data_IF_995411874763
#
_entry.id   IF_995411874763
#
_cell.length_a   1.000
_cell.length_b   1.000
_cell.length_c   1.000
_cell.angle_alpha   90.00
_cell.angle_beta   90.00
_cell.angle_gamma   90.00
#
_symmetry.space_group_name_H-M   'P 1'
#
loop_
_entity.id
_entity.type
_entity.pdbx_description
1 polymer ?
#
# COMPACT_ATOMS: atom_id res chain seq x y z
N UNK A 1 -1.43 41.59 -21.19
CA UNK A 1 -0.75 42.20 -20.10
C UNK A 1 -0.48 41.04 -19.44
N UNK A 2 1.02 40.54 -19.30
CA UNK A 2 1.50 39.14 -18.56
C UNK A 2 2.43 39.81 -17.22
N UNK A 3 2.67 39.43 -16.27
CA UNK A 3 3.48 40.06 -15.04
C UNK A 3 5.00 39.63 -15.50
N UNK A 4 6.19 39.92 -15.15
CA UNK A 4 7.32 40.01 -15.13
C UNK A 4 7.50 39.64 -13.73
N UNK A 5 8.41 37.91 -13.42
CA UNK A 5 8.31 37.81 -12.04
C UNK A 5 9.98 37.88 -12.04
N UNK A 6 10.38 38.79 -11.22
CA UNK A 6 11.79 38.42 -10.42
C UNK A 6 11.87 39.11 -9.36
N UNK A 7 13.24 38.35 -9.04
CA UNK A 7 13.63 37.92 -7.53
C UNK A 7 12.25 37.92 -6.37
N UNK A 8 11.33 37.81 -6.61
CA UNK A 8 10.31 38.25 -5.54
C UNK A 8 9.65 39.29 -5.86
N UNK A 9 9.74 39.80 -6.62
CA UNK A 9 8.78 40.93 -6.86
C UNK A 9 7.63 40.63 -8.31
N UNK A 10 6.84 41.40 -8.83
CA UNK A 10 6.00 41.07 -9.52
C UNK A 10 6.22 42.48 -10.34
N UNK A 11 6.10 42.62 -11.91
CA UNK A 11 6.17 44.01 -12.22
C UNK A 11 5.19 43.56 -13.57
N UNK A 12 4.75 44.97 -13.68
CA UNK A 12 3.43 44.89 -14.78
C UNK A 12 3.79 46.54 -15.21
N UNK A 13 3.92 46.48 -16.72
CA UNK A 13 3.24 48.05 -17.36
C UNK A 13 2.32 47.78 -17.88
N UNK A 14 1.41 49.59 -17.43
CA UNK A 14 0.15 50.21 -17.63
C UNK A 14 0.90 51.05 -18.27
N UNK A 15 -0.06 51.67 -19.33
CA UNK A 15 -0.56 53.11 -19.79
C UNK A 15 -1.43 54.19 -19.45
N UNK A 16 -0.83 55.42 -20.31
CA UNK A 16 -2.14 56.55 -19.92
C UNK A 16 -1.83 57.42 -18.65
N UNK A 17 -0.12 57.19 -17.82
CA UNK A 17 -0.12 59.09 -16.96
C UNK A 17 0.25 59.68 -18.28
N UNK A 18 0.21 60.91 -17.51
CA UNK A 18 0.59 62.38 -18.32
C UNK A 18 1.50 63.03 -17.30
N UNK A 19 1.57 62.38 -15.99
CA UNK A 19 2.87 62.93 -15.22
C UNK A 19 3.54 61.34 -13.97
N UNK A 20 4.39 62.01 -13.53
CA UNK A 20 4.93 61.08 -12.45
C UNK A 20 3.63 60.36 -11.37
N UNK A 21 3.21 62.05 -10.71
CA UNK A 21 2.33 61.72 -10.17
C UNK A 21 1.26 60.87 -9.90
N UNK A 22 0.51 61.25 -11.39
CA UNK A 22 -0.60 60.50 -11.86
C UNK A 22 -0.13 58.78 -11.95
N UNK A 23 1.36 58.61 -12.22
CA UNK A 23 1.86 57.23 -12.65
C UNK A 23 1.69 56.66 -10.83
N UNK A 24 2.65 57.44 -10.06
CA UNK A 24 2.76 56.85 -8.75
C UNK A 24 1.00 57.25 -8.26
N UNK A 25 0.05 58.09 -8.39
CA UNK A 25 -0.99 57.70 -8.27
C UNK A 25 -1.84 56.47 -8.06
N UNK A 26 -1.75 55.94 -9.87
CA UNK A 26 -2.36 54.86 -10.16
C UNK A 26 -1.51 53.44 -9.50
N UNK A 27 -0.29 53.25 -9.51
CA UNK A 27 0.46 52.52 -8.85
C UNK A 27 -0.24 51.98 -7.71
N UNK A 28 -0.22 52.91 -6.87
CA UNK A 28 -0.96 53.33 -5.47
C UNK A 28 -2.42 52.71 -5.74
N UNK A 29 -2.99 52.95 -6.30
CA UNK A 29 -4.56 52.16 -6.29
C UNK A 29 -4.53 50.83 -7.36
N UNK A 30 -3.31 50.33 -7.85
CA UNK A 30 -3.90 49.05 -7.84
C UNK A 30 -3.22 48.04 -7.17
N UNK A 31 -2.85 48.87 -5.59
CA UNK A 31 -2.22 47.99 -4.68
C UNK A 31 -0.46 47.96 -5.11
N UNK A 32 0.06 48.44 -5.48
CA UNK A 32 1.69 48.23 -5.71
C UNK A 32 2.21 49.67 -6.05
N UNK A 33 3.65 49.94 -6.45
CA UNK A 33 3.79 51.21 -6.18
C UNK A 33 4.66 51.43 -7.43
N UNK A 34 4.97 52.59 -7.77
CA UNK A 34 6.46 52.14 -8.93
C UNK A 34 7.40 52.08 -8.94
N UNK A 35 8.01 50.98 -9.97
CA UNK A 35 8.97 49.98 -9.64
C UNK A 35 10.29 50.62 -9.37
N UNK A 36 11.10 49.95 -8.56
CA UNK A 36 12.37 50.58 -8.15
C UNK A 36 13.52 49.33 -8.54
N UNK A 37 14.79 49.29 -9.25
CA UNK A 37 15.54 48.37 -9.99
C UNK A 37 16.40 48.84 -8.74
N UNK A 38 17.14 47.78 -8.45
CA UNK A 38 17.70 47.00 -7.46
C UNK A 38 19.24 46.44 -7.97
N UNK A 39 19.01 45.88 -9.43
CA UNK A 39 20.20 45.69 -9.79
C UNK A 39 20.51 45.57 -11.18
N UNK A 40 21.66 45.54 -12.04
CA UNK A 40 22.20 46.11 -13.66
C UNK A 40 21.12 44.74 -14.37
N UNK A 41 21.14 43.45 -13.74
CA UNK A 41 20.56 42.09 -14.15
C UNK A 41 18.67 42.48 -14.32
N UNK A 42 18.17 42.52 -12.89
CA UNK A 42 17.14 43.54 -13.08
C UNK A 42 16.50 44.48 -14.07
N UNK A 43 17.41 45.39 -14.16
CA UNK A 43 17.35 46.60 -15.44
C UNK A 43 17.23 45.46 -16.80
N UNK A 44 18.10 45.17 -16.78
CA UNK A 44 17.83 44.13 -18.38
C UNK A 44 17.09 43.37 -18.19
N UNK A 45 16.32 43.34 -17.68
CA UNK A 45 15.12 42.00 -17.57
C UNK A 45 13.91 42.61 -17.90
N UNK A 46 13.74 44.40 -17.00
CA UNK A 46 12.59 44.92 -17.57
C UNK A 46 12.67 45.59 -19.01
N UNK A 47 14.07 45.81 -18.95
CA UNK A 47 14.10 46.33 -20.49
C UNK A 47 13.51 45.53 -21.45
N UNK A 48 13.81 44.21 -21.79
CA UNK A 48 13.60 43.12 -22.29
C UNK A 48 11.86 42.68 -22.29
N UNK A 49 11.51 43.35 -21.34
CA UNK A 49 9.82 43.29 -21.01
C UNK A 49 9.04 43.94 -21.20
N UNK A 50 10.01 45.40 -21.19
CA UNK A 50 8.96 46.62 -21.75
C UNK A 50 8.84 46.63 -23.26
N UNK A 51 10.34 46.15 -23.52
CA UNK A 51 10.29 45.94 -25.23
C UNK A 51 9.22 44.97 -25.64
N UNK A 52 8.92 44.15 -25.14
CA UNK A 52 8.26 42.96 -25.87
C UNK A 52 6.76 43.49 -25.31
N UNK A 53 6.65 44.07 -24.32
CA UNK A 53 5.12 44.26 -23.95
C UNK A 53 4.74 45.69 -25.33
N UNK A 54 6.16 46.23 -25.38
CA UNK A 54 5.68 47.57 -26.51
C UNK A 54 5.76 47.26 -27.97
N UNK A 55 6.05 45.89 -28.43
CA UNK A 55 5.57 45.33 -29.66
C UNK A 55 4.59 44.41 -30.12
N UNK A 56 3.82 44.40 -28.63
CA UNK A 56 2.48 43.86 -28.49
C UNK A 56 1.62 44.90 -28.27
N UNK A 57 1.53 46.07 -28.41
CA UNK A 57 0.73 46.79 -28.44
C UNK A 57 1.22 48.35 -29.19
N UNK A 58 0.24 49.32 -29.72
CA UNK A 58 0.56 50.37 -29.96
C UNK A 58 0.84 51.32 -29.20
N UNK A 59 2.31 51.73 -28.85
CA UNK A 59 2.32 52.41 -27.68
C UNK A 59 3.25 53.63 -28.43
N UNK A 60 2.71 55.08 -27.78
CA UNK A 60 3.08 56.11 -28.20
C UNK A 60 4.44 56.50 -28.29
N UNK A 61 4.67 56.83 -29.37
CA UNK A 61 6.15 56.94 -29.33
C UNK A 61 6.38 58.36 -29.25
N UNK A 62 8.12 59.35 -28.05
CA UNK A 62 7.97 60.09 -28.03
C UNK A 62 8.68 60.71 -29.55
N UNK A 63 8.44 61.74 -30.23
CA UNK A 63 9.05 62.16 -31.17
C UNK A 63 9.64 63.06 -30.43
N UNK A 64 11.05 63.52 -30.29
CA UNK A 64 11.48 64.76 -29.88
C UNK A 64 11.80 65.96 -30.86
N UNK A 65 11.55 67.06 -30.99
CA UNK A 65 11.44 68.12 -32.15
C UNK A 65 12.38 67.86 -32.96
N UNK A 66 13.64 67.50 -32.16
CA UNK A 66 14.96 67.09 -33.39
C UNK A 66 14.80 66.00 -34.36
N UNK A 67 13.76 65.17 -34.19
CA UNK A 67 13.52 64.08 -35.00
C UNK A 67 13.80 62.27 -34.47
N UNK A 68 14.90 62.41 -33.39
CA UNK A 68 14.89 61.18 -32.46
C UNK A 68 13.97 61.02 -31.46
N UNK A 69 13.19 59.66 -31.61
CA UNK A 69 12.36 58.95 -30.81
C UNK A 69 12.55 57.51 -30.27
N UNK A 70 12.27 58.08 -28.62
CA UNK A 70 12.71 56.89 -27.38
C UNK A 70 11.05 56.37 -26.81
N UNK A 71 10.94 55.25 -26.66
CA UNK A 71 9.98 54.73 -25.56
C UNK A 71 10.58 54.88 -24.12
N UNK A 72 9.72 55.61 -23.13
CA UNK A 72 9.96 55.96 -22.12
C UNK A 72 8.93 55.56 -21.01
N UNK A 73 9.17 54.90 -20.06
CA UNK A 73 8.52 54.65 -19.16
C UNK A 73 8.90 55.03 -17.41
N UNK A 74 7.66 55.12 -16.58
CA UNK A 74 7.73 56.04 -15.45
C UNK A 74 8.27 55.42 -14.10
N UNK A 75 9.41 55.14 -13.72
CA UNK A 75 10.40 54.55 -12.57
C UNK A 75 10.08 55.08 -11.13
N UNK A 76 9.94 54.48 -10.10
CA UNK A 76 10.28 54.78 -8.58
C UNK A 76 11.10 56.16 -8.07
N UNK A 77 11.62 56.63 -9.23
CA UNK A 77 12.87 57.80 -8.99
C UNK A 77 12.68 59.01 -9.01
N UNK A 78 13.27 60.46 -8.51
CA UNK A 78 12.64 61.42 -8.30
C UNK A 78 13.72 62.41 -7.94
N UNK A 79 13.59 63.88 -8.35
CA UNK A 79 14.71 64.61 -8.09
C UNK A 79 14.35 65.76 -7.02
N UNK A 80 13.82 65.64 -5.55
CA UNK A 80 12.67 66.28 -5.39
C UNK A 80 13.69 67.63 -4.83
N UNK A 81 15.17 67.32 -4.37
CA UNK A 81 15.78 68.23 -3.24
C UNK A 81 16.92 68.64 -3.68
N UNK A 82 17.70 68.34 -4.77
CA UNK A 82 18.51 68.91 -5.58
C UNK A 82 19.01 68.35 -6.61
N UNK A 83 18.79 69.29 -7.77
CA UNK A 83 19.58 69.05 -9.40
C UNK A 83 20.53 68.26 -9.63
N UNK A 84 20.22 67.31 -10.19
CA UNK A 84 21.54 65.92 -10.59
C UNK A 84 21.80 65.23 -9.35
N UNK A 85 20.74 65.14 -8.37
CA UNK A 85 20.77 64.14 -7.08
C UNK A 85 19.90 62.85 -7.25
N UNK A 86 19.25 62.22 -8.44
CA UNK A 86 18.12 61.25 -8.05
C UNK A 86 18.14 60.49 -7.59
N UNK A 87 17.66 60.27 -6.51
CA UNK A 87 16.69 59.51 -5.27
C UNK A 87 15.34 58.65 -5.70
N UNK A 88 15.22 57.33 -5.12
CA UNK A 88 14.37 56.39 -5.19
C UNK A 88 13.55 57.10 -4.08
N UNK A 89 12.09 56.55 -4.62
CA UNK A 89 11.06 56.75 -3.44
C UNK A 89 11.46 56.30 -2.01
N UNK A 90 12.58 55.54 -1.15
CA UNK A 90 12.86 55.89 -0.25
C UNK A 90 13.95 56.12 0.44
N UNK A 91 14.70 57.25 -0.64
CA UNK A 91 15.23 58.40 -0.53
C UNK A 91 16.62 57.92 -0.62
N UNK A 92 16.98 56.73 -1.00
CA UNK A 92 18.90 56.19 -1.24
C UNK A 92 18.80 56.72 -2.84
N UNK A 93 20.15 56.99 -2.88
CA UNK A 93 21.14 56.89 -4.20
C UNK A 93 20.65 56.20 -5.47
N UNK A 94 20.42 56.70 -6.61
CA UNK A 94 20.41 56.25 -7.91
C UNK A 94 21.50 55.54 -8.44
N UNK A 95 22.16 54.07 -8.00
CA UNK A 95 23.99 54.04 -7.67
C UNK A 95 24.25 53.20 -8.89
N UNK A 96 23.19 52.59 -9.90
CA UNK A 96 23.09 51.79 -11.03
C UNK A 96 23.37 52.46 -12.64
N UNK A 97 24.80 52.28 -12.37
CA UNK A 97 25.46 52.56 -14.01
C UNK A 97 25.28 51.35 -15.44
N UNK A 98 24.07 51.33 -15.96
CA UNK A 98 24.08 50.31 -17.10
C UNK A 98 22.56 51.26 -17.71
N UNK A 99 22.67 52.56 -17.88
CA UNK A 99 21.76 52.99 -18.80
C UNK A 99 22.96 53.18 -20.07
N UNK A 100 22.30 52.62 -21.55
CA UNK A 100 23.00 52.69 -22.10
C UNK A 100 24.11 53.61 -22.75
N UNK A 101 25.13 53.27 -23.37
CA UNK A 101 26.52 54.33 -23.29
C UNK A 101 25.77 55.77 -23.41
N UNK A 102 26.00 55.96 -22.43
CA UNK A 102 26.09 57.42 -22.00
C UNK A 102 25.40 57.81 -20.24
N UNK A 103 26.23 58.41 -19.29
CA UNK A 103 26.08 59.17 -18.03
C UNK A 103 24.71 59.38 -17.95
N UNK A 104 23.92 59.51 -16.69
CA UNK A 104 22.94 60.14 -16.22
C UNK A 104 23.14 61.43 -16.94
N UNK A 105 22.09 61.92 -17.48
CA UNK A 105 21.64 63.64 -18.53
C UNK A 105 21.46 64.31 -17.10
N UNK A 106 22.56 65.24 -16.76
CA UNK A 106 22.09 66.32 -16.37
C UNK A 106 21.10 66.93 -17.08
N UNK A 107 20.11 67.01 -16.32
CA UNK A 107 19.05 68.12 -16.96
C UNK A 107 19.86 69.57 -16.75
N UNK A 108 19.27 70.21 -18.08
CA UNK A 108 20.16 71.35 -17.59
C UNK A 108 18.97 72.65 -18.76
N UNK A 109 18.17 72.78 -17.47
CA UNK A 109 17.24 74.20 -17.26
C UNK A 109 16.62 74.57 -16.39
N UNK A 110 16.46 75.10 -15.19
CA UNK A 110 15.57 75.90 -14.44
C UNK A 110 14.76 76.45 -15.18
N UNK A 111 13.88 75.62 -15.80
CA UNK A 111 12.57 75.79 -16.45
C UNK A 111 11.73 75.53 -15.67
N UNK A 112 11.20 76.14 -14.12
CA UNK A 112 10.27 76.49 -13.91
C UNK A 112 8.83 76.92 -14.83
N UNK A 113 8.36 75.57 -15.84
CA UNK A 113 7.09 75.83 -16.47
C UNK A 113 6.15 76.06 -15.95
N UNK A 114 5.59 77.16 -14.94
CA UNK A 114 4.14 76.86 -14.13
C UNK A 114 3.05 76.46 -14.68
N UNK A 115 3.00 76.10 -16.73
CA UNK A 115 1.87 75.50 -17.16
C UNK A 115 1.43 74.20 -16.71
N UNK A 116 2.98 73.17 -16.50
CA UNK A 116 2.49 71.87 -17.01
C UNK A 116 3.38 71.38 -15.39
N UNK A 117 4.17 72.24 -14.03
CA UNK A 117 4.49 71.29 -13.53
C UNK A 117 3.62 72.03 -12.18
N UNK A 118 2.93 72.61 -11.23
CA UNK A 118 2.55 73.47 -10.78
C UNK A 118 3.46 73.25 -9.47
N UNK A 119 3.65 71.90 -8.83
CA UNK A 119 4.34 71.76 -7.78
C UNK A 119 5.95 71.35 -8.04
N UNK A 120 6.46 71.55 -8.54
CA UNK A 120 8.39 71.76 -8.65
C UNK A 120 8.60 70.24 -8.92
N UNK A 121 8.04 69.49 -8.74
CA UNK A 121 8.02 67.26 -9.21
C UNK A 121 8.44 67.10 -10.68
N UNK A 122 9.78 66.99 -10.56
CA UNK A 122 10.41 66.15 -11.54
C UNK A 122 10.79 64.86 -11.74
N UNK A 123 10.08 63.75 -12.27
CA UNK A 123 9.92 62.24 -12.20
C UNK A 123 11.24 61.73 -13.02
N UNK A 124 11.26 60.76 -12.82
CA UNK A 124 12.35 59.77 -13.45
C UNK A 124 11.85 58.62 -14.35
N UNK A 125 12.39 59.00 -16.06
CA UNK A 125 11.96 57.83 -16.52
C UNK A 125 12.81 57.38 -16.97
N UNK A 126 12.66 55.92 -17.43
CA UNK A 126 13.18 54.56 -18.13
C UNK A 126 13.65 55.00 -19.61
N UNK A 127 14.35 55.26 -20.51
CA UNK A 127 14.30 55.17 -22.19
C UNK A 127 15.04 53.92 -22.54
N UNK A 128 13.84 52.92 -22.85
CA UNK A 128 14.02 51.66 -23.12
C UNK A 128 14.05 51.07 -24.59
N UNK A 129 13.79 52.08 -25.38
CA UNK A 129 14.08 51.87 -27.17
C UNK A 129 14.63 53.41 -27.61
N UNK A 130 15.61 53.66 -28.58
CA UNK A 130 15.87 54.19 -29.34
C UNK A 130 15.78 54.19 -30.50
N UNK A 131 15.17 55.24 -31.76
CA UNK A 131 15.27 54.93 -33.26
C UNK A 131 16.43 55.62 -33.84
N UNK A 132 16.88 55.89 -35.01
CA UNK A 132 17.85 55.65 -35.60
C UNK A 132 18.79 56.72 -35.49
N UNK A 133 20.29 57.23 -35.06
CA UNK A 133 20.88 57.93 -35.40
C UNK A 133 20.72 59.00 -36.26
N UNK A 134 20.26 60.17 -36.42
CA UNK A 134 21.16 61.16 -37.63
C UNK A 134 22.37 61.69 -37.43
N UNK A 135 23.07 61.31 -38.74
CA UNK A 135 24.60 61.90 -38.25
C UNK A 135 24.70 63.30 -37.89
N UNK A 136 25.65 63.09 -36.80
CA UNK A 136 25.87 64.37 -35.85
C UNK A 136 25.08 64.06 -34.38
N UNK A 137 26.49 63.44 -33.51
CA UNK A 137 26.29 63.16 -32.10
C UNK A 137 25.46 63.65 -31.27
N UNK A 138 24.60 63.07 -30.95
CA UNK A 138 23.85 63.71 -29.45
C UNK A 138 25.16 63.60 -28.49
N UNK A 139 25.13 64.69 -27.75
CA UNK A 139 26.23 64.27 -26.71
C UNK A 139 27.42 65.53 -26.90
N UNK A 140 27.07 66.67 -27.26
CA UNK A 140 28.27 67.96 -27.06
C UNK A 140 27.22 68.66 -25.62
N UNK A 141 28.28 68.61 -24.50
CA UNK A 141 28.29 69.23 -22.95
C UNK A 141 27.31 70.70 -23.22
N UNK A 142 25.99 70.55 -22.82
CA UNK A 142 25.04 71.83 -22.79
C UNK A 142 24.23 72.51 -23.66
N UNK A 143 23.61 70.73 -24.25
CA UNK A 143 22.42 70.98 -25.31
C UNK A 143 21.96 69.84 -24.80
N UNK A 144 20.82 69.64 -24.19
CA UNK A 144 19.64 68.99 -23.99
C UNK A 144 18.46 68.88 -23.66
N UNK A 145 17.49 68.40 -24.28
CA UNK A 145 16.04 68.36 -24.66
C UNK A 145 15.35 67.90 -23.37
N UNK A 146 14.71 69.04 -23.41
CA UNK A 146 13.19 69.02 -22.36
C UNK A 146 12.44 67.65 -22.38
N UNK A 147 12.56 66.67 -21.51
CA UNK A 147 11.09 66.08 -21.62
C UNK A 147 9.74 66.53 -21.61
N UNK A 148 9.31 67.69 -22.37
CA UNK A 148 8.01 68.11 -22.21
C UNK A 148 7.10 66.66 -22.72
N UNK A 149 6.57 65.96 -21.85
CA UNK A 149 5.59 65.26 -22.09
C UNK A 149 4.00 65.74 -21.79
N UNK A 150 3.60 66.34 -23.19
CA UNK A 150 2.09 66.79 -23.24
C UNK A 150 1.57 65.40 -24.06
N UNK A 151 2.59 63.73 -24.10
CA UNK A 151 1.46 62.98 -24.62
C UNK A 151 1.46 61.94 -23.41
N UNK A 152 1.01 60.73 -23.02
CA UNK A 152 0.60 59.75 -22.24
C UNK A 152 1.80 58.94 -22.56
N UNK A 153 2.42 58.70 -20.91
CA UNK A 153 3.55 58.08 -21.22
C UNK A 153 2.83 56.04 -20.57
N UNK A 154 3.92 55.39 -20.62
CA UNK A 154 3.66 54.42 -19.55
C UNK A 154 4.89 54.62 -18.52
N UNK A 155 3.91 53.51 -17.06
CA UNK A 155 4.50 53.16 -16.01
C UNK A 155 4.98 51.91 -15.68
N UNK A 156 5.76 51.38 -14.59
CA UNK A 156 5.75 50.24 -14.23
C UNK A 156 5.57 50.11 -12.95
N UNK A 157 5.04 49.18 -12.33
CA UNK A 157 3.97 49.24 -11.37
C UNK A 157 4.50 47.48 -10.89
N UNK A 158 5.41 47.59 -9.84
CA UNK A 158 5.87 47.11 -9.16
C UNK A 158 4.99 46.56 -7.90
N UNK A 159 4.57 45.19 -7.54
CA UNK A 159 4.15 44.56 -6.66
C UNK A 159 4.84 43.51 -5.89
N UNK A 160 5.05 43.41 -4.37
CA UNK A 160 5.31 42.60 -3.09
C UNK A 160 4.73 41.60 -3.61
N UNK A 161 5.13 40.38 -4.23
CA UNK A 161 4.96 38.68 -4.55
C UNK A 161 5.34 38.41 -2.90
N UNK A 162 4.39 38.01 -2.15
CA UNK A 162 4.08 37.53 -0.92
C UNK A 162 4.66 36.00 -1.78
N UNK A 163 5.93 35.78 -1.78
CA UNK A 163 6.55 34.56 -2.21
C UNK A 163 6.02 33.26 -1.53
N UNK A 164 5.60 32.56 -2.24
CA UNK A 164 4.50 31.31 -1.21
C UNK A 164 5.63 30.57 -1.58
N UNK A 165 6.37 29.86 -0.36
CA UNK A 165 7.35 28.92 0.27
C UNK A 165 6.56 27.92 0.09
N UNK A 166 6.76 27.40 -1.22
CA UNK A 166 6.48 25.61 -0.76
C UNK A 166 7.51 25.10 0.12
N UNK A 167 6.87 24.01 0.83
CA UNK A 167 8.01 23.32 1.73
C UNK A 167 8.10 22.06 1.16
N UNK A 168 8.79 21.45 1.41
CA UNK A 168 9.10 19.49 0.42
C UNK A 168 8.22 19.15 1.86
N UNK A 169 7.37 17.96 1.76
CA UNK A 169 6.92 16.92 2.85
C UNK A 169 7.93 16.49 2.75
N UNK A 170 7.84 16.25 4.64
CA UNK A 170 8.63 15.31 5.03
C UNK A 170 7.97 14.03 6.21
N UNK A 171 8.87 13.50 7.27
CA UNK A 171 8.58 12.59 8.02
C UNK A 171 7.50 11.32 7.18
N UNK A 172 8.13 10.88 6.04
CA UNK A 172 7.52 9.46 5.47
C UNK A 172 7.75 8.39 6.29
N UNK A 173 6.58 7.84 6.15
CA UNK A 173 6.24 6.29 7.50
C UNK A 173 5.57 5.38 7.40
N UNK A 174 5.58 4.02 7.34
CA UNK A 174 4.90 3.15 7.61
C UNK A 174 4.31 3.14 8.74
N UNK A 175 3.10 2.78 9.25
CA UNK A 175 2.89 2.39 10.54
C UNK A 175 3.07 0.99 10.92
N UNK A 176 3.33 0.00 9.82
CA UNK A 176 3.44 -1.40 10.37
C UNK A 176 4.36 -1.58 8.44
N UNK A 177 5.12 -2.28 9.23
CA UNK A 177 6.85 -3.03 8.02
C UNK A 177 6.52 -4.23 8.23
N UNK A 178 5.40 -5.14 8.94
CA UNK A 178 5.40 -6.71 8.37
C UNK A 178 4.16 -6.93 7.92
N UNK A 179 4.37 -8.33 7.07
CA UNK A 179 2.78 -9.05 6.48
C UNK A 179 3.39 -10.46 6.84
N UNK A 180 2.08 -11.57 6.94
CA UNK A 180 2.16 -12.56 6.85
C UNK A 180 2.63 -13.25 5.35
N UNK A 181 2.97 -14.35 5.91
CA UNK A 181 3.23 -15.08 4.27
C UNK A 181 1.72 -15.47 3.68
N UNK A 182 1.30 -15.72 3.96
CA UNK A 182 0.06 -16.29 3.86
C UNK A 182 -0.96 -15.05 3.46
N UNK A 183 -0.67 -14.23 3.38
CA UNK A 183 -1.46 -12.97 3.50
C UNK A 183 -2.20 -12.42 2.25
N UNK A 184 -3.53 -12.54 1.99
CA UNK A 184 -4.05 -12.42 0.64
C UNK A 184 -3.58 -11.48 -0.29
N UNK A 185 -3.53 -11.52 -1.55
CA UNK A 185 -3.38 -10.63 -2.67
C UNK A 185 -4.73 -9.35 -2.48
N UNK A 186 -3.88 -8.31 -2.69
CA UNK A 186 -4.70 -7.12 -2.75
C UNK A 186 -5.13 -6.85 -1.14
N UNK A 187 -4.73 -7.86 -0.25
CA UNK A 187 -4.87 -7.15 0.71
C UNK A 187 -3.84 -5.55 1.44
N UNK A 188 -4.90 -4.89 2.23
CA UNK A 188 -3.76 -3.34 2.57
C UNK A 188 -2.89 -3.73 3.94
N UNK A 189 -1.44 -3.53 3.29
CA UNK A 189 -0.29 -4.07 4.68
C UNK A 189 -0.47 -2.77 5.75
N UNK A 190 -0.62 -1.72 5.31
CA UNK A 190 -0.21 -0.45 5.89
C UNK A 190 -0.91 0.91 5.23
N UNK A 191 -1.15 1.76 5.82
CA UNK A 191 -1.47 2.94 5.34
C UNK A 191 -0.17 3.42 5.43
N UNK A 192 0.11 4.79 4.51
CA UNK A 192 1.55 5.55 3.95
C UNK A 192 0.89 7.29 5.20
N UNK A 193 2.11 7.47 5.23
CA UNK A 193 1.45 8.94 6.00
C UNK A 193 3.15 9.44 5.82
N UNK A 194 3.05 11.12 5.91
CA UNK A 194 3.88 12.15 5.28
C UNK A 194 3.24 13.49 5.97
N UNK A 195 4.18 14.53 6.26
CA UNK A 195 3.49 15.63 6.32
C UNK A 195 4.12 16.44 5.46
N UNK A 196 2.97 17.78 5.25
CA UNK A 196 3.41 18.97 4.60
C UNK A 196 3.41 20.04 5.53
N UNK A 197 4.30 21.42 5.29
CA UNK A 197 4.40 22.37 5.99
C UNK A 197 2.80 23.33 5.77
N UNK A 198 3.20 23.50 4.53
CA UNK A 198 2.02 23.93 3.61
C UNK A 198 0.27 23.33 3.85
N UNK A 199 0.28 22.20 4.04
CA UNK A 199 -0.80 21.69 4.13
C UNK A 199 -1.33 20.64 3.16
N UNK A 200 -0.11 20.78 2.12
CA UNK A 200 -0.89 20.50 0.51
C UNK A 200 -1.19 18.73 0.41
N UNK A 201 -1.83 18.72 -0.17
CA UNK A 201 -2.51 17.03 -0.77
C UNK A 201 -1.59 15.82 -1.09
N UNK A 202 -0.71 15.31 -0.74
CA UNK A 202 0.20 13.94 -0.94
C UNK A 202 -0.30 13.04 -1.43
N UNK A 203 0.48 12.99 -2.84
CA UNK A 203 0.56 11.61 -3.18
C UNK A 203 1.56 10.72 -2.77
N UNK A 204 1.86 9.69 -3.78
CA UNK A 204 2.69 8.40 -3.10
C UNK A 204 2.81 7.75 -4.31
N UNK A 205 4.16 7.41 -4.58
CA UNK A 205 4.97 6.96 -5.56
C UNK A 205 5.50 5.16 -5.15
N UNK A 206 6.04 3.89 -5.75
CA UNK A 206 6.46 3.39 -5.07
C UNK A 206 7.81 2.91 -5.99
N UNK A 207 8.35 2.63 -6.14
CA UNK A 207 9.63 1.59 -6.53
C UNK A 207 9.80 0.52 -5.61
N UNK A 208 9.29 -0.88 -6.23
CA UNK A 208 9.91 -2.35 -5.81
C UNK A 208 9.79 -3.19 -6.95
N UNK A 209 11.68 -3.34 -6.96
CA UNK A 209 12.08 -4.05 -7.93
C UNK A 209 11.62 -5.76 -8.16
N UNK A 210 10.72 -6.35 -7.02
CA UNK A 210 9.95 -7.21 -7.25
C UNK A 210 8.99 -7.79 -7.97
N UNK A 211 8.33 -6.14 -7.57
CA UNK A 211 6.89 -5.90 -7.75
C UNK A 211 5.75 -6.40 -6.77
N UNK A 212 6.50 -7.32 -5.66
CA UNK A 212 5.82 -7.64 -5.16
C UNK A 212 4.26 -6.86 -3.90
N UNK A 213 4.56 -5.57 -4.29
CA UNK A 213 4.26 -4.17 -3.44
C UNK A 213 3.32 -3.12 -4.61
N UNK A 214 2.27 -2.64 -3.97
CA UNK A 214 1.68 -1.60 -4.69
C UNK A 214 1.29 -0.27 -3.96
N UNK A 215 1.13 0.48 -4.35
CA UNK A 215 0.52 1.66 -3.51
C UNK A 215 -1.26 1.63 -4.63
N UNK A 216 -1.94 1.93 -3.77
CA UNK A 216 -3.58 1.96 -3.71
C UNK A 216 -4.20 2.80 -3.10
N UNK A 217 -4.96 3.77 -2.81
CA UNK A 217 -5.39 4.80 -2.18
C UNK A 217 -4.92 5.52 -1.23
N UNK A 218 -3.83 5.78 -1.25
CA UNK A 218 -2.74 6.18 -0.09
C UNK A 218 -2.31 5.06 0.69
N UNK A 219 -2.50 3.50 0.46
CA UNK A 219 -1.59 2.42 1.29
C UNK A 219 -0.87 1.60 0.75
N UNK A 220 0.20 0.69 1.20
CA UNK A 220 0.89 -0.12 0.82
C UNK A 220 0.03 -1.50 0.41
N UNK A 221 0.00 -2.27 -0.71
CA UNK A 221 -0.66 -3.61 -1.09
C UNK A 221 -0.03 -4.77 -1.34
N UNK A 222 0.06 -5.62 -0.89
CA UNK A 222 0.29 -7.04 -1.33
C UNK A 222 -0.31 -7.13 -2.93
N UNK A 223 0.77 -7.57 -3.41
CA UNK A 223 0.31 -8.25 -5.32
C UNK A 223 0.83 -9.50 -5.81
N UNK A 224 1.41 -10.42 -4.54
CA UNK A 224 1.80 -11.51 -4.80
C UNK A 224 2.05 -12.21 -3.84
N UNK A 225 1.92 -13.67 -3.79
CA UNK A 225 2.32 -14.68 -2.77
C UNK A 225 3.39 -14.42 -2.10
N UNK A 226 3.75 -14.38 -0.95
CA UNK A 226 5.20 -14.37 -0.20
C UNK A 226 4.68 -15.72 0.05
N UNK A 227 6.57 -16.02 0.37
CA UNK A 227 6.87 -17.32 1.34
C UNK A 227 8.32 -17.05 2.02
N UNK A 228 8.04 -17.84 3.24
CA UNK A 228 9.04 -16.82 4.31
C UNK A 228 10.35 -17.83 4.08
N UNK A 229 10.04 -18.83 3.80
CA UNK A 229 10.92 -19.95 3.52
C UNK A 229 12.35 -19.56 2.46
N UNK A 230 11.57 -18.88 1.20
CA UNK A 230 12.80 -18.54 0.10
C UNK A 230 12.98 -16.69 0.36
N UNK A 231 12.10 -15.99 0.43
CA UNK A 231 12.25 -14.51 0.93
C UNK A 231 11.92 -13.68 1.93
N UNK A 232 12.40 -13.85 2.91
CA UNK A 232 11.93 -12.94 4.27
C UNK A 232 11.69 -11.12 4.64
N UNK A 233 12.42 -10.56 3.42
CA UNK A 233 12.30 -9.64 3.73
C UNK A 233 12.44 -8.78 2.34
N UNK A 234 12.06 -7.55 2.07
CA UNK A 234 11.59 -7.01 1.07
C UNK A 234 11.93 -5.45 1.25
N UNK A 235 12.97 -4.93 0.44
CA UNK A 235 12.92 -3.60 0.58
C UNK A 235 12.55 -2.72 -0.64
N UNK A 236 11.94 -1.84 -0.20
CA UNK A 236 11.47 -0.67 -1.25
C UNK A 236 11.49 0.61 -0.81
N UNK A 237 11.47 1.32 -1.93
CA UNK A 237 11.27 3.18 -1.82
C UNK A 237 10.23 3.53 -2.08
N UNK A 238 9.78 4.45 -1.26
CA UNK A 238 8.57 5.25 -1.43
C UNK A 238 9.20 6.57 -1.59
N UNK A 239 8.38 7.44 -2.50
CA UNK A 239 8.10 8.78 -2.54
C UNK A 239 6.96 9.28 -2.25
N UNK A 240 7.18 10.33 -1.94
CA UNK A 240 5.85 11.36 -1.45
C UNK A 240 5.98 12.97 -2.09
N UNK A 241 5.20 13.73 -2.81
CA UNK A 241 5.09 14.91 -3.21
C UNK A 241 3.56 15.76 -3.49
N UNK A 242 4.01 16.89 -2.79
CA UNK A 242 2.82 17.96 -2.47
C UNK A 242 1.91 18.08 -3.85
N UNK A 243 2.44 17.94 -5.21
CA UNK A 243 1.92 18.26 -5.91
C UNK A 243 2.54 19.98 -6.75
N UNK A 244 3.70 20.57 -6.11
CA UNK A 244 3.98 21.66 -6.11
C UNK A 244 5.56 21.80 -6.51
N UNK A 245 5.76 20.03 -6.71
CA UNK A 245 7.01 19.73 -7.13
C UNK A 245 7.93 19.49 -5.60
N UNK A 246 7.51 20.06 -4.49
CA UNK A 246 7.92 19.54 -3.53
C UNK A 246 8.32 17.32 -3.44
N UNK A 247 9.15 17.21 -3.14
CA UNK A 247 9.73 15.55 -2.70
C UNK A 247 10.42 15.11 -1.53
N UNK A 248 9.74 14.07 -1.07
CA UNK A 248 10.59 13.33 -0.03
C UNK A 248 10.65 12.00 -0.51
N UNK A 249 11.58 11.16 0.01
CA UNK A 249 11.71 9.58 -0.24
C UNK A 249 12.43 8.91 0.79
N UNK A 250 11.84 7.81 0.82
CA UNK A 250 12.14 6.94 2.11
C UNK A 250 12.34 5.28 1.71
N UNK A 251 13.54 4.70 2.04
CA UNK A 251 14.00 3.20 1.86
C UNK A 251 12.77 2.55 3.20
N UNK A 252 11.96 1.31 2.85
CA UNK A 252 11.27 0.71 4.22
C UNK A 252 11.75 -0.85 3.64
N UNK A 253 11.66 -1.67 4.95
CA UNK A 253 12.15 -2.96 4.47
C UNK A 253 11.14 -3.34 5.41
N UNK A 254 10.34 -4.41 4.36
CA UNK A 254 9.48 -4.99 4.80
C UNK A 254 9.68 -6.66 5.38
N UNK A 255 9.54 -6.95 6.60
CA UNK A 255 9.57 -8.44 7.22
C UNK A 255 8.15 -9.53 6.62
N UNK A 256 8.81 -10.19 5.62
CA UNK A 256 7.39 -11.42 5.99
C UNK A 256 7.60 -11.80 7.31
N UNK A 257 6.34 -12.32 7.82
CA UNK A 257 6.07 -12.90 9.15
C UNK A 257 5.90 -14.47 8.83
N UNK A 258 6.40 -15.54 9.39
CA UNK A 258 6.61 -16.68 9.53
C UNK A 258 5.09 -17.46 9.84
N UNK A 259 4.03 -17.74 9.15
CA UNK A 259 2.92 -18.29 9.30
C UNK A 259 2.98 -20.16 9.67
N UNK A 260 3.37 -20.29 11.08
CA UNK A 260 3.36 -22.00 11.21
C UNK A 260 2.37 -22.41 10.03
N UNK A 261 2.84 -23.23 9.42
CA UNK A 261 2.13 -24.43 8.59
C UNK A 261 1.65 -25.79 9.20
N UNK A 262 0.38 -25.59 9.71
CA UNK A 262 0.15 -27.38 10.01
C UNK A 262 0.76 -27.97 9.10
N UNK A 263 1.71 -28.84 9.18
CA UNK A 263 2.05 -30.17 8.57
C UNK A 263 0.90 -30.75 8.02
N UNK A 264 0.38 -30.80 6.82
CA UNK A 264 -0.69 -31.19 6.11
C UNK A 264 -0.73 -32.95 6.54
N UNK A 265 -1.91 -33.43 6.63
CA UNK A 265 -2.39 -34.76 7.69
C UNK A 265 -1.40 -35.59 6.55
N UNK A 266 -1.05 -36.53 7.12
CA UNK A 266 0.08 -37.53 5.97
C UNK A 266 -0.38 -38.91 6.22
N UNK A 267 -0.87 -39.17 5.31
CA UNK A 267 -1.85 -40.45 4.83
C UNK A 267 -0.95 -41.79 4.45
N UNK A 268 -1.14 -42.59 5.58
CA UNK A 268 0.34 -43.96 4.86
C UNK A 268 -0.39 -45.26 4.79
N UNK A 269 -0.21 -46.11 4.07
CA UNK A 269 -0.48 -47.68 4.24
C UNK A 269 1.05 -48.60 4.48
N UNK A 270 0.53 -49.28 5.77
CA UNK A 270 1.52 -49.76 6.29
C UNK A 270 0.65 -51.08 6.20
N UNK A 271 1.99 -52.20 6.52
CA UNK A 271 1.85 -53.94 6.54
C UNK A 271 2.37 -54.41 7.36
N UNK A 272 2.03 -55.27 8.31
CA UNK A 272 2.45 -56.00 9.73
C UNK A 272 3.95 -57.06 8.83
N UNK A 273 3.79 -57.98 9.14
CA UNK A 273 4.15 -59.60 9.38
C UNK A 273 3.69 -60.92 9.66
N UNK A 274 4.44 -61.84 9.97
CA UNK A 274 3.86 -62.69 10.73
C UNK A 274 4.11 -63.01 12.30
N UNK A 275 4.68 -61.96 12.12
CA UNK A 275 5.05 -61.78 13.78
C UNK A 275 4.50 -61.03 14.64
N UNK A 276 4.88 -60.53 15.66
CA UNK A 276 4.31 -59.40 16.47
C UNK A 276 4.55 -58.09 16.68
N UNK A 277 3.73 -57.23 15.30
CA UNK A 277 4.25 -56.07 15.09
C UNK A 277 3.83 -55.28 15.70
N UNK A 278 4.24 -53.70 15.68
CA UNK A 278 3.57 -52.33 16.47
C UNK A 278 3.47 -51.39 15.15
N UNK A 279 2.79 -51.34 14.47
CA UNK A 279 2.08 -50.21 13.50
C UNK A 279 1.44 -49.22 13.97
N UNK A 280 2.04 -47.87 13.39
CA UNK A 280 2.17 -46.73 14.26
C UNK A 280 1.69 -45.79 12.93
N UNK A 281 0.28 -44.83 12.87
CA UNK A 281 0.38 -43.49 11.71
C UNK A 281 0.50 -42.73 11.84
N UNK A 282 0.64 -41.96 11.10
CA UNK A 282 0.88 -40.58 11.08
C UNK A 282 -0.29 -39.31 11.09
N UNK A 283 -0.85 -37.97 10.55
CA UNK A 283 -1.49 -36.92 11.38
C UNK A 283 -2.84 -37.48 10.29
N UNK A 284 -2.81 -38.60 8.93
CA UNK A 284 -3.52 -38.02 8.21
C UNK A 284 -4.54 -39.62 7.91
N UNK A 285 -5.42 -39.86 7.27
CA UNK A 285 -6.42 -41.07 7.02
C UNK A 285 -5.17 -42.02 6.66
N UNK A 286 -4.82 -42.91 7.73
CA UNK A 286 -4.23 -44.01 7.56
C UNK A 286 -4.93 -45.49 7.52
N UNK A 287 -4.08 -45.81 6.83
CA UNK A 287 -4.66 -47.74 6.37
C UNK A 287 -3.54 -48.73 7.24
N UNK A 288 -3.60 -49.48 8.21
CA UNK A 288 -2.72 -50.29 9.12
C UNK A 288 -3.34 -52.08 9.23
N UNK A 289 -2.86 -52.58 8.72
CA UNK A 289 -3.01 -54.32 8.52
C UNK A 289 -1.84 -54.97 8.99
N UNK A 290 -2.13 -55.47 10.54
CA UNK A 290 -1.09 -56.66 11.10
C UNK A 290 -0.78 -57.64 10.38
N UNK A 291 -1.44 -58.50 9.19
CA UNK A 291 -1.99 -59.50 9.21
C UNK A 291 -1.37 -60.93 10.08
N UNK A 292 -0.63 -61.50 10.56
CA UNK A 292 -0.38 -62.33 11.33
C UNK A 292 0.12 -62.02 12.66
N UNK A 293 -0.21 -62.23 14.14
CA UNK A 293 0.81 -61.98 15.15
C UNK A 293 -0.34 -61.48 16.17
N UNK A 294 0.25 -61.26 17.23
CA UNK A 294 -0.56 -60.14 18.29
C UNK A 294 -0.11 -58.87 18.32
N UNK A 295 -0.75 -58.03 17.73
CA UNK A 295 0.04 -56.61 16.80
C UNK A 295 -0.73 -55.88 17.48
N UNK A 296 0.15 -54.56 17.30
CA UNK A 296 -0.49 -52.89 18.30
C UNK A 296 -0.69 -52.32 17.07
N UNK A 297 -1.90 -51.70 16.84
CA UNK A 297 -1.99 -50.55 16.04
C UNK A 297 -2.81 -49.48 16.35
N UNK A 298 -2.07 -48.19 15.78
CA UNK A 298 -2.22 -46.96 16.85
C UNK A 298 -2.20 -45.99 15.34
N UNK A 299 -3.65 -45.56 15.24
CA UNK A 299 -4.04 -45.32 14.34
C UNK A 299 -3.58 -43.43 14.08
N UNK A 300 -3.82 -42.78 15.47
CA UNK A 300 -3.58 -40.96 15.78
C UNK A 300 -3.95 -40.52 15.36
N UNK A 301 -4.38 -39.83 14.28
CA UNK A 301 -5.12 -38.25 14.03
C UNK A 301 -5.54 -38.81 12.68
N UNK A 302 -6.75 -38.66 12.18
CA UNK A 302 -7.31 -39.16 10.85
C UNK A 302 -8.42 -40.05 11.08
N UNK A 303 -8.92 -40.44 9.97
CA UNK A 303 -10.30 -41.50 9.71
C UNK A 303 -9.17 -42.66 8.90
N UNK A 304 -9.35 -43.37 10.03
CA UNK A 304 -8.05 -44.84 9.97
C UNK A 304 -8.80 -46.14 10.01
N UNK A 305 -8.29 -46.59 8.77
CA UNK A 305 -8.65 -48.74 9.08
C UNK A 305 -7.73 -48.72 9.42
N UNK A 306 -8.40 -50.00 10.53
CA UNK A 306 -7.18 -50.56 10.97
C UNK A 306 -7.50 -51.80 11.07
N UNK A 307 -6.91 -52.88 10.91
CA UNK A 307 -7.10 -54.27 10.77
C UNK A 307 -6.11 -55.23 11.55
N UNK A 308 -6.43 -55.72 12.48
CA UNK A 308 -5.43 -56.68 12.98
C UNK A 308 -5.06 -57.78 12.61
N UNK A 309 -6.40 -58.88 12.13
CA UNK A 309 -5.54 -59.83 11.12
C UNK A 309 -6.13 -61.17 12.20
N UNK A 310 -4.99 -62.15 11.98
CA UNK A 310 -4.79 -63.26 13.05
C UNK A 310 -3.84 -63.13 14.18
N UNK A 311 -4.10 -63.38 15.21
CA UNK A 311 -3.78 -63.26 16.64
C UNK A 311 -4.92 -62.59 17.54
N UNK A 312 -4.10 -62.03 18.52
CA UNK A 312 -4.86 -61.40 19.55
C UNK A 312 -4.41 -59.82 19.69
N UNK A 313 -4.94 -58.33 18.47
CA UNK A 313 -4.78 -57.99 18.63
C UNK A 313 -5.20 -56.16 19.59
N UNK A 314 -4.19 -55.00 19.31
CA UNK A 314 -4.65 -53.89 20.14
C UNK A 314 -4.69 -53.48 19.16
N UNK A 315 -6.24 -52.31 19.26
CA UNK A 315 -6.36 -51.37 17.81
C UNK A 315 -6.70 -50.16 18.85
N UNK A 316 -6.34 -49.22 18.77
CA UNK A 316 -6.19 -47.54 18.97
C UNK A 316 -5.91 -47.09 18.12
N UNK A 317 -7.71 -46.38 16.88
CA UNK A 317 -7.73 -45.53 16.12
C UNK A 317 -7.69 -44.05 16.44
N UNK A 318 -7.49 -43.68 17.43
CA UNK A 318 -7.15 -41.84 17.92
C UNK A 318 -8.33 -40.81 17.95
N UNK A 319 -7.69 -40.38 17.23
CA UNK A 319 -9.04 -38.95 16.91
C UNK A 319 -9.56 -39.19 15.64
N UNK A 320 -10.89 -39.18 15.38
CA UNK A 320 -11.51 -39.17 13.90
C UNK A 320 -12.25 -40.27 13.87
N UNK A 321 -13.13 -40.33 12.45
CA UNK A 321 -13.76 -41.52 12.67
C UNK A 321 -13.53 -42.57 12.19
N UNK A 322 -12.91 -43.75 12.87
CA UNK A 322 -12.10 -45.19 12.42
C UNK A 322 -12.89 -46.56 12.60
N UNK A 323 -12.18 -47.34 11.64
CA UNK A 323 -13.23 -48.35 11.29
C UNK A 323 -11.62 -49.34 11.31
N UNK A 324 -12.47 -49.98 12.19
CA UNK A 324 -11.73 -51.67 13.02
C UNK A 324 -12.52 -52.75 12.25
N UNK A 325 -11.59 -53.42 11.25
CA UNK A 325 -12.07 -54.51 10.36
C UNK A 325 -11.32 -55.89 10.81
N UNK A 326 -13.04 -56.66 11.30
CA UNK A 326 -12.54 -57.90 11.65
C UNK A 326 -13.10 -58.99 10.07
N UNK A 327 -12.31 -59.37 9.52
CA UNK A 327 -11.93 -59.97 8.48
C UNK A 327 -11.51 -61.66 8.46
N UNK A 328 -11.01 -61.75 9.68
CA UNK A 328 -10.40 -63.13 9.74
C UNK A 328 -11.55 -63.96 10.71
N UNK A 329 -11.18 -65.77 10.12
CA UNK A 329 -12.15 -67.17 10.64
C UNK A 329 -12.06 -66.85 12.09
N UNK A 330 -12.84 -66.39 13.13
CA UNK A 330 -13.23 -66.49 14.23
C UNK A 330 -13.01 -67.82 14.62
N UNK A 331 -12.42 -68.04 15.99
CA UNK A 331 -11.85 -69.10 16.55
C UNK A 331 -12.68 -69.67 17.73
N UNK A 332 -13.02 -70.76 17.91
CA UNK A 332 -13.99 -71.42 19.43
C UNK A 332 -13.28 -71.63 20.34
N UNK A 333 -11.65 -72.00 20.37
CA UNK A 333 -11.20 -72.35 21.72
C UNK A 333 -9.54 -72.85 20.72
N UNK A 334 -8.50 -72.69 21.96
CA UNK A 334 -7.36 -73.49 21.90
C UNK A 334 -7.35 -73.73 23.58
N UNK A 335 -6.22 -75.01 23.66
CA UNK A 335 -6.42 -75.53 25.05
C UNK A 335 -5.24 -74.83 25.94
N UNK A 336 -4.87 -73.98 25.74
CA UNK A 336 -4.00 -73.31 26.41
C UNK A 336 -4.13 -71.57 26.93
N UNK A 337 -4.99 -71.48 27.51
CA UNK A 337 -5.54 -70.21 27.51
C UNK A 337 -5.61 -69.07 26.46
N UNK A 338 -5.73 -69.34 24.92
CA UNK A 338 -5.15 -68.69 24.07
C UNK A 338 -6.63 -68.44 23.57
N UNK A 339 -7.60 -67.56 23.18
CA UNK A 339 -8.44 -67.52 22.38
C UNK A 339 -7.16 -66.82 21.44
N UNK A 340 -7.76 -67.19 19.91
CA UNK A 340 -6.61 -66.56 19.14
C UNK A 340 -8.03 -65.66 18.15
N UNK A 341 -7.47 -64.90 17.69
CA UNK A 341 -8.28 -64.11 17.22
C UNK A 341 -9.82 -63.36 17.89
N UNK A 342 -9.04 -62.79 19.32
CA UNK A 342 -10.05 -62.12 20.19
C UNK A 342 -8.93 -60.56 20.14
N UNK A 343 -9.36 -59.92 19.45
CA UNK A 343 -9.16 -58.20 19.42
C UNK A 343 -9.61 -57.41 20.62
N UNK A 344 -9.01 -56.76 21.20
CA UNK A 344 -9.23 -55.50 21.88
C UNK A 344 -8.84 -53.98 21.15
N UNK A 345 -9.83 -53.48 20.83
CA UNK A 345 -10.74 -51.65 21.02
C UNK A 345 -10.08 -51.09 21.98
N UNK A 346 -9.14 -50.23 22.13
CA UNK A 346 -9.33 -49.38 23.23
C UNK A 346 -9.84 -48.35 23.54
N UNK A 347 -9.86 -47.64 22.91
CA UNK A 347 -10.78 -46.15 22.83
C UNK A 347 -12.12 -45.93 21.97
N UNK A 348 -12.50 -46.84 21.15
CA UNK A 348 -14.05 -46.82 20.69
C UNK A 348 -14.82 -45.91 20.83
N UNK A 349 -15.20 -44.70 20.14
CA UNK A 349 -16.43 -43.77 20.32
C UNK A 349 -17.64 -43.90 19.17
N UNK A 350 -18.57 -44.32 19.93
CA UNK A 350 -19.42 -44.57 19.26
C UNK A 350 -20.42 -43.58 18.48
N UNK A 351 -19.90 -42.28 18.55
CA UNK A 351 -20.39 -41.31 17.70
C UNK A 351 -19.57 -41.41 16.24
N UNK A 352 -18.55 -41.52 16.23
CA UNK A 352 -17.14 -41.49 15.24
C UNK A 352 -16.57 -42.52 14.56
N UNK A 353 -16.65 -43.90 15.34
CA UNK A 353 -16.12 -45.04 14.85
C UNK A 353 -16.89 -45.99 14.83
N UNK A 354 -16.68 -47.04 13.33
CA UNK A 354 -17.51 -47.90 13.30
C UNK A 354 -16.57 -49.27 13.10
N UNK A 355 -17.35 -50.43 12.82
CA UNK A 355 -17.00 -51.79 13.33
C UNK A 355 -16.99 -52.46 12.29
N UNK A 356 -16.39 -52.85 11.01
CA UNK A 356 -16.52 -53.22 9.58
C UNK A 356 -16.32 -55.22 10.12
N UNK A 357 -17.24 -55.54 9.60
CA UNK A 357 -17.79 -57.21 9.47
C UNK A 357 -17.55 -57.75 8.47
N UNK A 358 -16.35 -58.52 8.05
CA UNK A 358 -15.88 -59.46 6.95
C UNK A 358 -17.65 -60.70 6.62
N UNK A 359 -18.70 -60.01 5.51
CA UNK A 359 -19.51 -61.38 4.89
C UNK A 359 -18.85 -62.42 5.21
N UNK A 360 -17.67 -62.83 4.61
CA UNK A 360 -17.51 -63.81 4.42
C UNK A 360 -16.88 -65.13 5.83
N UNK A 361 -16.91 -64.09 7.02
CA UNK A 361 -16.73 -64.27 8.27
C UNK A 361 -17.85 -64.68 8.97
N UNK A 362 -18.91 -63.37 8.99
CA UNK A 362 -20.34 -63.02 9.45
C UNK A 362 -21.17 -63.46 8.87
N UNK A 363 -20.84 -64.98 8.12
CA UNK A 363 -21.85 -65.02 7.27
C UNK A 363 -23.38 -65.77 7.47
N UNK A 364 -23.78 -65.36 8.48
CA UNK A 364 -25.32 -65.54 8.92
C UNK A 364 -26.11 -63.90 9.04
N UNK A 365 -25.05 -63.22 9.17
CA UNK A 365 -26.29 -61.66 8.84
C UNK A 365 -26.72 -61.85 7.62
N UNK A 366 -27.87 -61.60 7.27
CA UNK A 366 -28.71 -61.31 5.90
C UNK A 366 -27.86 -60.75 4.93
N UNK A 367 -27.68 -59.70 5.15
CA UNK A 367 -27.18 -58.75 3.76
C UNK A 367 -25.54 -57.67 4.05
N UNK A 368 -25.12 -56.74 3.21
CA UNK A 368 -24.25 -56.48 3.19
C UNK A 368 -24.81 -55.07 3.62
N UNK A 369 -24.05 -54.21 4.70
CA UNK A 369 -24.49 -52.71 5.05
C UNK A 369 -24.55 -52.65 6.41
N UNK A 370 -25.00 -51.32 6.78
CA UNK A 370 -25.82 -51.43 8.12
C UNK A 370 -25.77 -52.58 8.96
N UNK A 371 -25.55 -52.97 10.10
CA UNK A 371 -26.62 -54.09 10.32
C UNK A 371 -27.79 -53.90 11.27
N UNK A 372 -28.68 -54.74 10.76
CA UNK A 372 -29.87 -54.37 11.03
C UNK A 372 -30.32 -54.50 12.36
N UNK A 373 -31.32 -53.57 12.87
CA UNK A 373 -31.75 -53.42 14.04
C UNK A 373 -32.14 -55.23 14.97
N UNK A 374 -32.62 -56.16 14.14
CA UNK A 374 -33.17 -57.15 14.92
C UNK A 374 -32.15 -58.24 14.80
N UNK A 375 -30.89 -57.83 14.54
CA UNK A 375 -29.46 -59.10 14.14
C UNK A 375 -28.92 -58.31 15.08
N UNK A 376 -29.05 -57.12 16.24
CA UNK A 376 -28.07 -56.93 16.92
C UNK A 376 -28.61 -56.50 18.36
N UNK A 377 -28.12 -57.24 19.51
CA UNK A 377 -28.67 -57.41 21.02
C UNK A 377 -27.77 -57.09 22.31
N UNK A 378 -27.85 -56.24 23.11
CA UNK A 378 -27.04 -55.50 24.47
C UNK A 378 -27.24 -56.49 25.13
N UNK A 379 -26.41 -57.70 25.33
CA UNK A 379 -26.75 -58.39 26.59
C UNK A 379 -25.36 -59.54 26.53
N UNK A 380 -25.60 -60.40 27.65
CA UNK A 380 -24.75 -61.03 27.87
C UNK A 380 -24.57 -62.58 27.17
N UNK A 381 -25.91 -62.88 26.12
CA UNK A 381 -25.81 -63.87 25.19
C UNK A 381 -27.13 -63.47 24.23
N UNK A 382 -27.28 -64.35 23.19
CA UNK A 382 -28.19 -63.94 22.38
C UNK A 382 -29.85 -63.76 23.03
N UNK A 383 -30.52 -63.07 22.58
CA UNK A 383 -31.78 -63.28 23.17
C UNK A 383 -32.87 -63.91 22.35
N UNK A 384 -32.39 -63.74 20.53
CA UNK A 384 -33.27 -64.76 19.95
C UNK A 384 -32.85 -65.83 19.11
N UNK A 385 -32.98 -65.94 17.92
CA UNK A 385 -32.32 -66.80 16.82
C UNK A 385 -31.65 -65.74 15.85
N UNK A 386 -32.50 -64.26 15.71
CA UNK A 386 -32.14 -63.65 14.59
C UNK A 386 -30.75 -62.71 15.19
N UNK A 387 -30.48 -62.54 16.49
CA UNK A 387 -29.40 -61.95 17.16
C UNK A 387 -28.09 -62.41 16.48
N UNK A 388 -27.43 -61.80 15.77
CA UNK A 388 -26.45 -62.10 14.79
C UNK A 388 -25.29 -61.39 15.57
N UNK A 389 -25.08 -60.41 15.96
CA UNK A 389 -23.93 -59.89 16.97
C UNK A 389 -24.38 -59.08 18.41
N UNK A 390 -23.77 -59.76 19.61
CA UNK A 390 -24.12 -59.18 21.06
C UNK A 390 -23.19 -58.33 21.42
N UNK A 391 -23.30 -57.44 21.80
CA UNK A 391 -22.44 -56.80 22.92
C UNK A 391 -22.92 -56.57 24.55
N UNK A 392 -21.77 -57.48 24.94
CA UNK A 392 -21.85 -57.44 26.27
C UNK A 392 -21.18 -55.99 26.86
N UNK A 393 -22.29 -54.99 27.17
CA UNK A 393 -22.23 -53.80 28.05
C UNK A 393 -21.42 -53.22 29.11
N UNK A 394 -21.55 -54.99 30.19
CA UNK A 394 -20.71 -54.95 31.39
C UNK A 394 -19.32 -55.12 31.39
N UNK A 395 -18.87 -55.74 30.35
CA UNK A 395 -17.71 -56.44 30.03
C UNK A 395 -16.88 -56.23 29.05
N UNK A 396 -17.76 -54.75 27.70
CA UNK A 396 -17.22 -54.56 26.49
C UNK A 396 -17.18 -55.77 25.51
N UNK A 397 -17.49 -57.13 26.09
CA UNK A 397 -17.28 -58.08 24.80
C UNK A 397 -18.38 -57.95 23.40
N UNK A 398 -17.85 -58.20 22.79
CA UNK A 398 -18.43 -58.43 21.13
C UNK A 398 -18.29 -59.83 20.79
N UNK A 399 -19.64 -60.76 20.75
CA UNK A 399 -19.56 -62.08 20.37
C UNK A 399 -21.09 -61.90 18.85
N UNK A 400 -20.50 -62.88 17.92
CA UNK A 400 -21.54 -63.74 17.27
C UNK A 400 -21.70 -64.77 17.46
N UNK A 401 -23.34 -64.78 16.84
CA UNK A 401 -24.04 -66.11 16.90
C UNK A 401 -24.06 -66.69 15.43
N UNK A 402 -22.79 -67.54 15.65
CA UNK A 402 -22.57 -68.18 14.35
C UNK A 402 -23.84 -69.47 13.68
N UNK A 403 -24.92 -69.72 14.49
CA UNK A 403 -25.07 -70.95 14.09
C UNK A 403 -26.69 -70.49 14.12
N UNK A 404 -26.73 -68.83 14.29
CA UNK A 404 -27.91 -68.38 14.41
C UNK A 404 -29.39 -68.80 14.94
N UNK A 405 -29.18 -69.72 16.04
CA UNK A 405 -30.21 -70.41 17.27
C UNK A 405 -30.39 -69.92 18.28
N UNK A 406 -29.88 -68.59 18.95
CA UNK A 406 -30.09 -67.79 20.57
C UNK A 406 -29.23 -68.90 21.32
N UNK A 407 -29.05 -70.30 21.27
CA UNK A 407 -28.81 -71.41 22.13
C UNK A 407 -27.71 -71.81 22.23
N UNK A 408 -26.77 -71.70 20.84
CA UNK A 408 -25.20 -72.12 21.31
C UNK A 408 -24.78 -70.91 21.71
N UNK A 409 -23.46 -71.28 21.98
CA UNK A 409 -22.40 -70.51 22.41
C UNK A 409 -21.78 -69.58 21.51
N UNK A 410 -21.80 -68.06 21.51
CA UNK A 410 -21.75 -67.60 20.29
C UNK A 410 -20.65 -66.89 20.80
N UNK A 411 -19.81 -66.73 19.50
CA UNK A 411 -18.32 -66.63 19.42
C UNK A 411 -17.97 -64.86 20.53
N UNK A 412 -16.66 -65.04 21.21
CA UNK A 412 -16.36 -63.70 20.99
C UNK A 412 -15.40 -63.56 20.05
N UNK A 413 -15.28 -62.33 19.25
CA UNK A 413 -14.30 -61.89 18.33
C UNK A 413 -13.51 -60.82 18.72
N UNK A 414 -14.34 -59.82 19.72
CA UNK A 414 -13.41 -58.19 20.02
C UNK A 414 -13.81 -58.28 21.38
N UNK A 415 -13.21 -56.90 22.22
CA UNK A 415 -13.68 -56.44 23.40
C UNK A 415 -13.35 -55.06 22.77
N UNK A 416 -14.50 -54.54 23.27
CA UNK A 416 -14.07 -52.76 23.78
C UNK A 416 -14.38 -52.41 24.90
N UNK A 417 -14.42 -51.31 25.51
CA UNK A 417 -14.47 -50.07 26.28
C UNK A 417 -15.73 -50.95 26.99
N UNK A 418 -16.22 -50.54 28.32
CA UNK A 418 -17.43 -51.25 28.82
C UNK A 418 -18.15 -50.33 28.72
N UNK A 419 -19.53 -50.42 29.03
CA UNK A 419 -20.49 -49.66 29.47
C UNK A 419 -20.83 -48.57 27.94
N UNK A 420 -20.01 -48.64 26.99
CA UNK A 420 -20.57 -48.05 25.60
C UNK A 420 -22.24 -47.65 25.28
N UNK A 421 -22.92 -47.27 24.72
CA UNK A 421 -23.72 -47.45 24.25
C UNK A 421 -24.21 -47.47 22.84
N UNK A 422 -23.88 -48.80 22.51
CA UNK A 422 -23.54 -49.18 21.14
C UNK A 422 -25.22 -49.67 20.38
N UNK A 423 -25.00 -49.22 19.00
CA UNK A 423 -26.34 -49.64 18.40
C UNK A 423 -26.16 -50.91 17.06
N UNK A 424 -26.87 -51.23 16.62
CA UNK A 424 -26.84 -51.83 15.26
C UNK A 424 -26.20 -50.92 14.20
N UNK A 425 -26.39 -49.33 14.65
CA UNK A 425 -25.43 -48.55 13.64
C UNK A 425 -24.13 -48.69 13.58
N UNK A 426 -23.45 -48.64 14.62
CA UNK A 426 -22.21 -49.37 14.92
C UNK A 426 -21.19 -49.87 14.13
N UNK A 427 -21.99 -50.93 13.60
CA UNK A 427 -21.59 -52.35 12.54
C UNK A 427 -21.75 -52.11 11.11
N UNK A 428 -21.24 -51.93 10.68
CA UNK A 428 -21.23 -52.49 8.86
C UNK A 428 -20.69 -54.04 8.33
N UNK A 429 -21.60 -54.42 7.58
CA UNK A 429 -21.44 -55.81 6.83
C UNK A 429 -20.98 -55.62 5.84
N UNK A 430 -19.25 -56.18 5.37
CA UNK A 430 -18.67 -55.51 4.02
C UNK A 430 -18.55 -56.67 3.06
#
# INVERSE_FOLDING_TARGET
MGYLHFNGHAYEVRLDPSTWSEANGAANLLGGHLAKIESAEENAAIIAYVLRQASLETWGYYAAPDGGGAVYVWLGANDITNEGQWKWADGTDVAYANWGSGSLGSEPDDYTDPQYSPNGQDGGALAVNRWPYPAGGIGSPGQWNDISVSNALSFLVEYETIGLRNANPTNLTLARSTVAENAVINSVITPLSAQDADGDALTYTITDPTGTFAIENGNLVLKKVLDFETVRQYSITIESRDGYAGVTSGSFTISVTDVAESTPPVSITRTGTADADVLIGDTGDDTLSGLAGNDRLYGLEGNDVLKGGAGNDTLEGGAGGDIFVFDIKLSKTNKLNKKQNLDKITDFVVADDTIHLAKSVFSKIAKKGVLKKGEFYVGSAAHDRDDHVIYNKKTGALFYDKDGTGVAEAIQFATVTKNLKMTNGDFLVV
#
